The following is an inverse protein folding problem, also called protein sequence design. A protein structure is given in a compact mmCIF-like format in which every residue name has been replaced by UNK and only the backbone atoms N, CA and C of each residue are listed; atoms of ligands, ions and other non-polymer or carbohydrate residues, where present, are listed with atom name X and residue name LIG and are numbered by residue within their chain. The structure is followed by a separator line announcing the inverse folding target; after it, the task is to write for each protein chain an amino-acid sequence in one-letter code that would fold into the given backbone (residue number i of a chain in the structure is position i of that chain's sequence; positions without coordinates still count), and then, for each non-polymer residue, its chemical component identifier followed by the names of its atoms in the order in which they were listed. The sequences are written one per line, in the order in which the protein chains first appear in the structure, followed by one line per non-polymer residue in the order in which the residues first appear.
data_IF_971879549910
#
_entry.id   IF_971879549910
#
_cell.length_a   1.000
_cell.length_b   1.000
_cell.length_c   1.000
_cell.angle_alpha   90.00
_cell.angle_beta   90.00
_cell.angle_gamma   90.00
#
_symmetry.space_group_name_H-M   'P 1'
#
loop_
_entity.id
_entity.type
_entity.pdbx_description
1 polymer ?
#
# COMPACT_ATOMS: atom_id res chain seq x y z
N UNK A 1 8.42 17.43 22.54
CA UNK A 1 7.88 17.21 20.51
C UNK A 1 8.78 18.07 19.84
N UNK A 2 10.09 18.24 18.86
CA UNK A 2 10.86 19.03 18.38
C UNK A 2 10.21 19.01 16.53
N UNK A 3 9.47 19.77 16.11
CA UNK A 3 9.31 20.45 14.70
C UNK A 3 10.42 20.92 14.16
N UNK A 4 11.36 20.07 13.23
CA UNK A 4 12.01 20.54 12.47
C UNK A 4 11.23 21.62 11.24
N UNK A 5 11.20 22.65 10.47
CA UNK A 5 11.10 23.15 9.28
C UNK A 5 12.03 23.28 8.55
N UNK A 6 11.94 23.31 7.57
CA UNK A 6 12.87 23.21 6.32
C UNK A 6 13.13 23.89 5.46
N UNK A 7 13.90 24.84 4.68
CA UNK A 7 13.04 26.02 3.24
C UNK A 7 12.15 25.18 2.66
N UNK A 8 11.54 25.81 1.79
CA UNK A 8 10.50 25.56 0.85
C UNK A 8 11.45 25.18 -0.44
N UNK A 9 11.09 24.19 -1.31
CA UNK A 9 11.82 23.60 -2.41
C UNK A 9 11.52 24.66 -3.71
N UNK A 10 9.79 25.60 -3.47
CA UNK A 10 9.89 26.20 -4.33
C UNK A 10 10.54 28.02 -4.09
N UNK A 11 10.79 27.91 -2.95
CA UNK A 11 11.92 29.13 -2.80
C UNK A 11 12.48 28.81 -1.45
N UNK A 12 13.95 28.45 -1.51
CA UNK A 12 14.29 28.15 -0.12
C UNK A 12 14.87 29.39 0.91
N UNK A 13 14.40 30.48 0.26
CA UNK A 13 14.34 31.55 1.69
C UNK A 13 12.90 31.87 2.39
N UNK A 14 12.28 30.91 2.53
CA UNK A 14 11.13 30.95 2.99
C UNK A 14 10.86 29.29 3.62
N UNK A 15 10.74 29.26 4.75
CA UNK A 15 10.51 28.24 5.35
C UNK A 15 8.82 27.32 4.81
N UNK A 16 9.56 26.07 4.79
CA UNK A 16 7.52 25.14 4.22
C UNK A 16 6.53 25.49 4.98
N UNK A 17 5.65 25.42 4.76
CA UNK A 17 3.88 25.31 5.59
C UNK A 17 4.24 24.62 6.28
N UNK A 18 3.62 25.01 7.73
CA UNK A 18 3.32 23.89 8.57
C UNK A 18 2.33 23.11 8.70
N UNK A 19 2.67 22.21 8.17
CA UNK A 19 1.61 20.53 8.08
C UNK A 19 1.67 19.88 9.16
N UNK A 20 -0.12 19.87 9.70
CA UNK A 20 -0.10 18.95 10.89
C UNK A 20 -0.33 17.37 10.20
N UNK A 21 0.57 16.38 10.32
CA UNK A 21 0.53 15.23 10.15
C UNK A 21 0.28 14.50 10.91
N UNK A 22 -0.89 14.63 11.53
CA UNK A 22 -1.18 13.77 13.20
C UNK A 22 -1.62 12.31 12.95
N UNK A 23 -1.86 11.90 11.50
CA UNK A 23 -2.33 10.66 11.45
C UNK A 23 -0.52 9.82 11.47
N UNK A 24 0.40 10.32 10.85
CA UNK A 24 1.52 10.22 10.91
C UNK A 24 1.77 9.78 11.82
N UNK A 25 1.62 11.17 12.61
CA UNK A 25 2.65 11.00 13.54
C UNK A 25 1.93 10.11 15.40
N UNK A 26 0.35 9.68 14.89
CA UNK A 26 0.15 8.50 15.88
C UNK A 26 0.74 7.20 15.47
N UNK A 27 0.56 7.13 13.75
CA UNK A 27 1.57 5.53 13.01
C UNK A 27 2.93 5.62 14.12
N UNK A 28 3.50 6.56 13.83
CA UNK A 28 5.19 6.55 14.85
C UNK A 28 5.36 6.37 15.77
N UNK A 29 4.55 7.05 16.83
CA UNK A 29 4.05 6.80 18.11
C UNK A 29 3.39 5.22 18.95
N UNK A 30 2.48 4.60 17.52
CA UNK A 30 2.45 3.07 17.91
C UNK A 30 3.54 2.33 17.27
N UNK A 31 4.23 2.55 16.28
CA UNK A 31 5.18 1.71 16.18
C UNK A 31 6.26 2.31 17.20
N UNK A 32 6.65 3.19 17.71
CA UNK A 32 7.51 3.16 19.30
C UNK A 32 6.98 2.46 20.26
N UNK A 33 5.72 2.49 20.57
CA UNK A 33 5.31 1.49 21.36
C UNK A 33 5.24 -0.01 21.45
N UNK A 34 5.22 -0.48 20.19
CA UNK A 34 5.03 -1.94 19.68
C UNK A 34 7.16 -1.95 20.25
N UNK A 35 8.02 -1.03 19.80
CA UNK A 35 9.35 -1.20 20.25
C UNK A 35 9.69 -1.53 22.00
N UNK A 36 8.71 -0.58 22.24
CA UNK A 36 9.08 -1.09 23.69
C UNK A 36 8.43 -2.01 24.04
N UNK A 37 7.85 -2.32 23.94
CA UNK A 37 6.66 -3.66 24.19
C UNK A 37 7.52 -5.05 23.79
N UNK A 38 8.08 -4.95 23.06
CA UNK A 38 9.36 -5.45 22.70
C UNK A 38 10.44 -6.09 22.89
N UNK A 39 11.18 -4.77 23.89
CA UNK A 39 11.77 -4.47 24.34
C UNK A 39 13.00 -4.29 22.96
N UNK A 40 13.11 -3.29 22.32
CA UNK A 40 13.64 -3.24 21.46
C UNK A 40 14.09 -2.35 20.44
N UNK A 41 13.54 -1.44 21.60
CA UNK A 41 13.48 0.63 21.25
C UNK A 41 15.30 0.83 20.88
N UNK A 42 16.09 0.42 20.81
CA UNK A 42 17.71 0.55 20.03
C UNK A 42 18.22 -0.49 19.58
N UNK A 43 19.25 -0.66 18.81
CA UNK A 43 19.84 -1.80 18.59
C UNK A 43 20.44 -2.26 19.98
N UNK A 44 21.27 -1.85 20.92
CA UNK A 44 21.83 -2.52 21.73
C UNK A 44 21.18 -3.46 22.52
N UNK A 45 19.48 -2.71 22.94
CA UNK A 45 18.37 -3.74 23.64
C UNK A 45 18.31 -4.77 22.32
N UNK A 46 18.17 -4.87 20.91
CA UNK A 46 18.24 -5.77 19.97
C UNK A 46 19.19 -6.49 19.70
N UNK A 47 20.26 -6.30 20.20
CA UNK A 47 21.47 -7.22 20.04
C UNK A 47 21.34 -7.85 21.23
N UNK A 48 21.17 -7.67 22.36
CA UNK A 48 21.45 -7.67 24.05
C UNK A 48 20.22 -9.51 23.50
N UNK A 49 18.72 -8.70 23.19
CA UNK A 49 17.88 -9.80 22.51
C UNK A 49 18.54 -10.95 21.93
N UNK A 50 18.59 -10.78 20.76
CA UNK A 50 19.49 -11.65 20.12
C UNK A 50 20.96 -12.66 20.84
N UNK A 51 22.22 -11.91 21.67
CA UNK A 51 22.50 -12.92 22.58
C UNK A 51 22.03 -13.80 23.55
N UNK A 52 20.86 -13.37 24.01
CA UNK A 52 19.70 -13.69 24.97
C UNK A 52 18.98 -14.74 24.54
N UNK A 53 19.11 -15.14 23.01
CA UNK A 53 18.60 -16.29 22.30
C UNK A 53 16.76 -15.90 22.59
N UNK A 54 16.20 -14.97 22.29
CA UNK A 54 15.21 -14.03 22.87
C UNK A 54 14.79 -14.00 21.25
N UNK A 55 15.58 -14.22 20.02
CA UNK A 55 15.21 -13.95 18.49
C UNK A 55 13.80 -14.31 18.21
N UNK A 56 13.54 -15.69 18.72
CA UNK A 56 12.52 -16.62 18.10
C UNK A 56 11.19 -16.04 18.43
N UNK A 57 11.31 -15.65 19.94
CA UNK A 57 10.21 -14.92 20.15
C UNK A 57 9.73 -13.47 20.09
N UNK A 58 10.93 -12.54 20.04
CA UNK A 58 10.39 -11.51 19.06
C UNK A 58 9.76 -11.71 17.66
N UNK A 59 10.18 -12.53 16.90
CA UNK A 59 9.61 -13.00 15.60
C UNK A 59 8.20 -13.14 15.92
N UNK A 60 7.66 -13.99 16.57
CA UNK A 60 6.77 -14.45 16.82
C UNK A 60 5.84 -13.30 17.71
N UNK A 61 6.13 -12.57 18.07
CA UNK A 61 5.77 -11.34 18.71
C UNK A 61 5.43 -10.30 17.92
N UNK A 62 6.55 -9.84 16.72
CA UNK A 62 6.21 -9.26 15.90
C UNK A 62 5.48 -9.47 14.78
N UNK A 63 5.27 -10.26 14.36
CA UNK A 63 4.18 -10.95 13.47
C UNK A 63 2.70 -11.12 14.16
N UNK A 64 2.84 -11.45 15.66
CA UNK A 64 1.29 -11.29 16.40
C UNK A 64 0.71 -9.77 16.32
N UNK A 65 1.16 -8.89 16.53
CA UNK A 65 1.20 -7.63 16.52
C UNK A 65 1.06 -6.94 15.24
N UNK A 66 1.90 -7.41 14.16
CA UNK A 66 1.78 -6.86 12.57
C UNK A 66 -0.07 -7.36 12.44
N UNK A 67 -0.47 -9.12 12.28
CA UNK A 67 -1.51 -9.97 12.34
C UNK A 67 -2.80 -9.05 12.86
N UNK A 68 -2.55 -8.62 14.20
CA UNK A 68 -3.50 -8.14 14.79
C UNK A 68 -3.76 -6.70 14.51
N UNK A 69 -3.01 -5.99 14.02
CA UNK A 69 -3.22 -4.55 13.19
C UNK A 69 -3.77 -5.00 12.10
N UNK A 70 -3.92 -5.88 11.51
CA UNK A 70 -4.24 -6.29 9.88
C UNK A 70 -5.82 -6.22 10.07
N UNK A 71 -6.20 -7.50 11.04
CA UNK A 71 -7.33 -7.32 11.47
C UNK A 71 -8.04 -6.61 12.15
N UNK A 72 -7.27 -5.41 12.79
CA UNK A 72 -8.44 -3.87 13.30
C UNK A 72 -8.41 -3.35 11.97
N UNK A 73 -7.50 -3.55 10.96
CA UNK A 73 -7.95 -2.95 9.77
C UNK A 73 -9.05 -3.24 8.80
N UNK A 74 -8.89 -4.40 8.56
CA UNK A 74 -10.01 -5.23 8.12
C UNK A 74 -11.58 -4.90 9.02
N UNK A 75 -11.32 -4.64 10.36
CA UNK A 75 -12.97 -4.53 11.11
C UNK A 75 -13.54 -3.37 11.12
N UNK A 76 -12.16 -1.93 10.83
CA UNK A 76 -12.23 -0.88 10.27
C UNK A 76 -13.52 -0.52 9.02
N UNK A 77 -12.79 -1.39 7.80
CA UNK A 77 -12.97 -1.61 7.04
C UNK A 77 -14.76 -2.28 7.02
N UNK A 78 -15.59 -3.12 7.59
CA UNK A 78 -15.91 -3.71 7.52
C UNK A 78 -17.37 -2.97 8.50
N UNK A 79 -17.02 -1.90 9.68
CA UNK A 79 -17.77 -1.86 9.82
C UNK A 79 -18.03 0.06 10.31
N UNK A 80 -17.56 -0.21 9.07
CA UNK A 80 -17.37 1.79 8.75
C UNK A 80 -18.77 2.66 8.71
N UNK A 81 -19.20 3.46 9.34
CA UNK A 81 -20.55 3.76 9.63
C UNK A 81 -20.91 4.13 8.40
N UNK A 82 -20.09 4.51 7.43
CA UNK A 82 -20.93 5.28 5.94
C UNK A 82 -20.56 4.31 4.78
N UNK A 83 -20.71 2.94 5.34
CA UNK A 83 -21.22 1.56 5.12
C UNK A 83 -19.66 0.99 4.00
N UNK A 84 -19.25 -0.27 3.62
CA UNK A 84 -18.39 -0.98 3.33
C UNK A 84 -17.81 0.20 1.80
N UNK A 85 -16.33 0.39 1.45
CA UNK A 85 -15.86 1.15 0.79
C UNK A 85 -15.95 0.28 -0.90
N UNK A 86 -16.17 0.92 -1.32
CA UNK A 86 -15.98 0.27 -3.05
C UNK A 86 -14.25 -0.14 -3.15
N UNK A 87 -13.66 0.57 -3.00
CA UNK A 87 -11.97 0.73 -3.32
C UNK A 87 -11.24 0.95 -2.12
N UNK A 88 -10.53 0.40 -1.80
CA UNK A 88 -9.34 0.30 -0.71
C UNK A 88 -8.28 0.33 -1.10
N UNK A 89 -7.21 1.51 -1.08
CA UNK A 89 -6.01 1.78 -1.95
C UNK A 89 -5.10 1.58 -0.91
N UNK A 90 -3.94 0.95 -1.36
CA UNK A 90 -3.03 0.73 -0.39
C UNK A 90 -1.47 1.05 -1.85
N UNK A 91 -0.86 2.01 -0.73
CA UNK A 91 0.00 2.86 -1.52
C UNK A 91 1.37 2.92 -0.35
N UNK A 92 2.63 2.48 -0.89
CA UNK A 92 4.05 2.47 -0.55
C UNK A 92 4.92 2.25 -1.25
N UNK A 93 6.15 2.75 -0.79
CA UNK A 93 7.64 2.71 -1.80
C UNK A 93 7.85 1.11 -2.19
N UNK A 94 8.14 0.87 -3.29
CA UNK A 94 9.19 -0.26 -3.77
C UNK A 94 9.77 -1.20 -2.43
N UNK A 95 9.29 -2.27 -2.54
CA UNK A 95 9.72 -3.37 -1.67
C UNK A 95 9.23 -3.12 -0.09
N UNK A 96 7.90 -2.23 0.23
CA UNK A 96 7.39 -1.67 1.75
C UNK A 96 6.56 -3.19 1.95
N UNK A 97 6.68 -4.40 1.28
CA UNK A 97 5.11 -5.06 2.08
C UNK A 97 4.19 -5.01 0.90
N UNK A 98 3.72 -4.28 0.83
CA UNK A 98 2.35 -3.86 -0.85
C UNK A 98 1.59 -5.50 -0.86
N UNK A 99 2.16 -6.06 -1.61
CA UNK A 99 1.38 -7.38 -1.96
C UNK A 99 1.55 -7.87 -0.72
N UNK A 100 2.21 -7.96 0.13
CA UNK A 100 2.39 -8.99 1.37
C UNK A 100 1.55 -8.67 2.65
N UNK A 101 0.71 -7.26 2.58
CA UNK A 101 0.35 -6.80 3.09
C UNK A 101 -1.67 -6.62 2.66
N UNK A 102 -1.81 -6.36 1.17
CA UNK A 102 -2.74 -6.68 0.43
C UNK A 102 -3.67 -8.25 0.47
N UNK A 103 -2.74 -8.88 0.46
CA UNK A 103 -3.19 -11.03 0.86
C UNK A 103 -3.49 -10.90 2.13
N UNK A 104 -2.92 -10.78 3.23
CA UNK A 104 -2.84 -11.01 4.33
C UNK A 104 -4.41 -9.84 5.02
N UNK A 105 -4.72 -8.90 4.45
CA UNK A 105 -5.71 -7.94 4.71
C UNK A 105 -6.69 -8.59 3.44
N UNK A 106 -6.46 -8.97 2.70
CA UNK A 106 -7.84 -10.26 1.80
C UNK A 106 -8.24 -10.99 2.87
N UNK A 107 -7.10 -11.69 3.32
CA UNK A 107 -7.91 -13.03 4.04
C UNK A 107 -8.87 -12.46 5.46
N UNK A 108 -8.15 -11.20 6.21
CA UNK A 108 -9.11 -10.73 7.01
C UNK A 108 -10.51 -9.96 6.77
N UNK A 109 -10.50 -9.66 5.34
CA UNK A 109 -12.04 -8.91 4.72
C UNK A 109 -12.71 -10.14 5.01
N UNK A 110 -12.46 -11.37 4.03
CA UNK A 110 -13.08 -12.67 3.91
C UNK A 110 -13.68 -13.20 5.37
N UNK A 111 -13.40 -13.26 6.37
CA UNK A 111 -13.09 -13.63 8.16
C UNK A 111 -14.31 -12.86 8.32
N UNK A 112 -14.42 -11.30 7.78
CA UNK A 112 -15.84 -10.21 7.71
C UNK A 112 -16.67 -10.51 6.87
N UNK A 113 -16.73 -11.19 6.27
CA UNK A 113 -17.78 -11.60 5.42
C UNK A 113 -17.72 -10.83 3.89
N UNK A 114 -16.62 -10.25 4.00
CA UNK A 114 -16.54 -9.37 2.93
C UNK A 114 -16.22 -10.04 1.47
N UNK A 115 -16.15 -9.73 0.60
CA UNK A 115 -15.67 -10.58 -0.85
C UNK A 115 -14.52 -9.68 -1.49
N UNK A 116 -12.69 -10.10 -1.31
CA UNK A 116 -12.26 -8.53 -1.89
C UNK A 116 -12.03 -9.28 -3.34
N UNK A 117 -11.75 -8.13 -4.11
CA UNK A 117 -10.41 -8.50 -5.27
C UNK A 117 -9.26 -7.73 -5.56
N UNK A 118 -8.28 -8.35 -5.81
CA UNK A 118 -6.88 -7.31 -5.73
C UNK A 118 -7.19 -6.80 -7.03
N UNK A 119 -6.54 -5.59 -7.17
CA UNK A 119 -6.23 -5.25 -8.73
C UNK A 119 -4.24 -4.28 -8.82
N UNK A 120 -3.43 -4.95 -9.36
CA UNK A 120 -2.56 -4.36 -9.21
C UNK A 120 -2.19 -3.19 -9.94
N UNK A 121 -1.72 -1.97 -9.59
CA UNK A 121 -1.82 -1.12 -10.59
C UNK A 121 -0.45 -1.34 -11.71
N UNK A 122 0.19 -1.83 -11.37
CA UNK A 122 1.48 -2.69 -12.13
C UNK A 122 0.65 -3.45 -13.80
N UNK A 123 -0.05 -4.09 -13.41
CA UNK A 123 -1.07 -4.22 -14.51
C UNK A 123 -1.24 -3.12 -15.57
N UNK A 124 -1.55 -2.22 -14.85
CA UNK A 124 -1.64 -0.68 -15.85
C UNK A 124 -0.68 -0.20 -16.58
N UNK A 125 0.35 -0.57 -16.57
CA UNK A 125 1.81 0.25 -17.25
C UNK A 125 1.67 0.25 -18.44
N UNK A 126 1.68 1.49 -19.23
CA UNK A 126 2.23 1.24 -20.69
C UNK A 126 2.94 0.18 -20.91
N UNK A 127 3.19 0.22 -22.40
CA UNK A 127 4.17 -0.26 -23.05
C UNK A 127 5.97 0.02 -22.70
N UNK A 128 6.75 -0.41 -22.67
CA UNK A 128 8.60 -0.09 -22.05
C UNK A 128 8.82 0.70 -23.24
N UNK A 129 8.34 0.79 -24.29
CA UNK A 129 8.74 1.98 -25.90
C UNK A 129 7.61 3.07 -25.35
N UNK A 130 6.87 3.15 -24.57
CA UNK A 130 6.18 4.28 -24.51
C UNK A 130 6.38 4.69 -23.32
N UNK A 131 7.16 4.11 -21.95
CA UNK A 131 7.72 4.50 -20.62
C UNK A 131 8.45 6.57 -20.97
N UNK A 132 8.41 6.84 -20.60
CA UNK A 132 8.69 8.08 -20.06
C UNK A 132 9.80 8.22 -19.84
N UNK A 133 11.04 9.06 -20.31
CA UNK A 133 12.34 8.80 -20.48
C UNK A 133 13.06 9.77 -19.14
N UNK A 134 13.72 9.83 -18.00
CA UNK A 134 14.34 10.60 -17.41
C UNK A 134 15.47 11.32 -18.23
N UNK A 135 16.11 12.51 -17.81
CA UNK A 135 17.16 13.55 -17.72
C UNK A 135 17.99 12.68 -18.31
N UNK A 136 19.20 11.73 -17.93
CA UNK A 136 19.81 11.26 -18.92
C UNK A 136 19.56 10.00 -19.88
N UNK A 137 18.49 10.02 -20.31
CA UNK A 137 17.75 9.38 -21.56
C UNK A 137 17.34 7.62 -21.29
N UNK A 138 17.52 7.47 -19.64
CA UNK A 138 17.15 5.97 -19.35
C UNK A 138 15.72 6.24 -19.15
N UNK A 139 15.32 4.95 -19.27
CA UNK A 139 13.45 4.46 -18.91
C UNK A 139 12.83 5.11 -17.44
N UNK A 140 11.80 5.99 -16.92
CA UNK A 140 11.87 6.71 -15.48
C UNK A 140 10.47 6.07 -15.10
N UNK A 141 10.51 4.74 -15.01
CA UNK A 141 9.56 3.14 -14.04
C UNK A 141 9.26 4.16 -12.85
N UNK A 142 8.94 5.48 -12.37
CA UNK A 142 8.57 6.24 -11.11
C UNK A 142 7.53 7.20 -11.98
N UNK A 143 8.15 7.84 -13.07
CA UNK A 143 7.11 8.76 -13.51
C UNK A 143 5.57 8.49 -13.72
N UNK A 144 4.84 9.20 -12.83
CA UNK A 144 2.77 8.99 -13.42
C UNK A 144 2.62 8.34 -14.49
N UNK A 145 3.08 8.73 -15.86
CA UNK A 145 2.55 8.51 -17.21
C UNK A 145 3.58 6.84 -17.50
N UNK A 146 3.87 6.63 -16.87
CA UNK A 146 4.10 5.15 -16.53
C UNK A 146 2.88 4.22 -16.95
N UNK A 147 1.81 4.78 -15.72
CA UNK A 147 0.89 3.97 -15.75
C UNK A 147 -0.15 4.70 -16.83
N UNK A 148 -1.18 3.82 -17.48
CA UNK A 148 -2.61 4.55 -18.24
C UNK A 148 -3.53 4.70 -16.87
N UNK A 149 -3.45 5.78 -16.80
CA UNK A 149 -4.02 6.86 -15.78
C UNK A 149 -5.20 6.54 -16.40
N UNK A 150 -6.11 7.37 -17.70
CA UNK A 150 -7.20 7.14 -18.15
C UNK A 150 -7.97 5.70 -18.25
N UNK A 151 -6.96 4.76 -18.61
CA UNK A 151 -7.92 3.50 -18.76
C UNK A 151 -7.97 2.61 -17.38
N UNK A 152 -7.00 3.06 -16.50
CA UNK A 152 -7.40 2.76 -15.02
C UNK A 152 -8.55 3.52 -14.46
N UNK A 153 -8.91 4.79 -14.73
CA UNK A 153 -10.36 5.41 -14.38
C UNK A 153 -11.33 5.03 -14.74
N UNK A 154 -11.09 4.76 -16.09
CA UNK A 154 -12.14 4.17 -16.64
C UNK A 154 -12.60 2.27 -16.49
N UNK A 155 -11.88 1.65 -16.05
CA UNK A 155 -12.01 0.55 -15.13
C UNK A 155 -12.95 1.01 -13.82
N UNK A 156 -12.05 1.76 -13.18
CA UNK A 156 -13.18 1.79 -12.08
C UNK A 156 -14.53 2.41 -12.05
N UNK A 157 -14.48 3.37 -13.45
CA UNK A 157 -16.01 4.10 -13.34
C UNK A 157 -16.81 2.56 -13.60
N UNK A 158 -16.60 2.24 -14.71
CA UNK A 158 -17.51 1.20 -15.37
C UNK A 158 -17.78 -0.15 -14.06
N UNK A 159 -16.81 -0.27 -13.56
CA UNK A 159 -16.75 -1.00 -12.68
C UNK A 159 -18.15 -0.43 -11.50
N UNK A 160 -17.97 0.71 -10.71
CA UNK A 160 -19.06 1.58 -9.93
C UNK A 160 -20.17 1.40 -10.63
N UNK A 161 -20.45 1.64 -11.77
CA UNK A 161 -21.49 1.45 -12.98
C UNK A 161 -21.93 0.03 -12.93
N UNK A 162 -21.23 -1.44 -12.32
CA UNK A 162 -21.38 -2.86 -12.69
C UNK A 162 -21.61 -3.40 -13.99
N UNK A 163 -20.56 -2.72 -14.47
CA UNK A 163 -20.22 -2.90 -15.72
C UNK A 163 -19.23 -4.07 -15.42
N UNK A 164 -18.77 -5.15 -16.53
CA UNK A 164 -17.75 -5.78 -16.84
C UNK A 164 -16.21 -5.86 -16.81
N UNK A 165 -15.46 -5.41 -16.81
CA UNK A 165 -14.28 -4.86 -17.15
C UNK A 165 -13.32 -6.39 -18.00
N UNK A 166 -12.90 -5.83 -18.90
CA UNK A 166 -10.88 -6.79 -18.92
C UNK A 166 -9.99 -6.52 -18.35
N UNK A 167 -9.30 -6.99 -17.27
CA UNK A 167 -8.36 -6.70 -16.70
C UNK A 167 -7.09 -7.12 -17.60
N UNK A 168 -6.12 -6.10 -17.55
CA UNK A 168 -5.34 -5.59 -18.58
C UNK A 168 -3.83 -6.74 -17.66
N UNK A 169 -2.71 -7.31 -18.39
CA UNK A 169 -1.50 -7.70 -17.68
C UNK A 169 -0.40 -7.88 -18.01
N UNK A 170 0.28 -6.90 -17.24
CA UNK A 170 1.65 -6.44 -17.82
C UNK A 170 2.99 -7.25 -17.61
N UNK A 171 3.50 -7.66 -18.38
CA UNK A 171 4.73 -8.78 -18.92
C UNK A 171 6.07 -8.21 -18.59
N UNK A 172 6.35 -8.23 -17.21
CA UNK A 172 7.76 -7.53 -17.45
C UNK A 172 8.80 -7.87 -18.16
N UNK A 173 8.57 -9.11 -18.01
CA UNK A 173 9.96 -9.85 -19.06
C UNK A 173 9.85 -9.19 -20.66
N UNK A 174 8.88 -9.16 -21.18
CA UNK A 174 8.77 -8.78 -22.49
C UNK A 174 8.50 -7.26 -22.61
N UNK A 175 8.11 -6.21 -21.49
CA UNK A 175 7.66 -5.32 -21.44
C UNK A 175 6.33 -4.49 -21.85
N UNK A 176 5.40 -5.56 -22.06
CA UNK A 176 4.19 -5.27 -22.95
C UNK A 176 3.21 -5.86 -21.98
N UNK A 177 2.12 -5.03 -21.78
CA UNK A 177 0.86 -5.20 -21.75
C UNK A 177 -0.02 -5.93 -22.74
N UNK A 178 -0.74 -7.05 -22.06
CA UNK A 178 -1.47 -8.06 -22.55
C UNK A 178 -2.98 -7.90 -21.90
N UNK A 179 -3.81 -9.02 -22.88
CA UNK A 179 -5.53 -9.41 -22.36
C UNK A 179 -5.28 -10.62 -22.16
N UNK A 180 -5.20 -11.67 -21.34
CA UNK A 180 -5.51 -12.78 -20.86
C UNK A 180 -6.52 -13.30 -20.88
N UNK A 181 -7.44 -12.65 -21.12
CA UNK A 181 -9.43 -13.33 -20.74
C UNK A 181 -9.77 -13.15 -19.50
N UNK A 182 -9.33 -12.64 -18.59
CA UNK A 182 -9.37 -12.91 -17.35
C UNK A 182 -10.72 -11.09 -17.75
N UNK A 183 -11.72 -11.83 -16.55
CA UNK A 183 -12.42 -10.35 -16.62
C UNK A 183 -13.25 -9.40 -15.02
N UNK A 184 -13.38 -8.73 -14.91
CA UNK A 184 -13.95 -8.93 -13.30
C UNK A 184 -15.25 -7.83 -13.67
N UNK A 185 -16.39 -8.07 -12.45
CA UNK A 185 -17.67 -7.66 -12.15
C UNK A 185 -17.47 -7.56 -10.94
N UNK A 186 -18.02 -6.48 -10.34
CA UNK A 186 -18.26 -6.06 -8.94
C UNK A 186 -19.36 -6.29 -8.85
N UNK A 187 -19.48 -7.64 -7.60
CA UNK A 187 -20.75 -7.57 -7.29
C UNK A 187 -21.19 -6.76 -6.09
N UNK A 188 -22.16 -7.06 -5.09
CA UNK A 188 -23.03 -5.86 -4.07
C UNK A 188 -21.86 -5.53 -2.95
N UNK A 189 -21.26 -6.74 -2.59
CA UNK A 189 -20.51 -7.44 -1.31
C UNK A 189 -19.03 -7.07 -1.80
N UNK A 190 -18.55 -6.65 -2.96
CA UNK A 190 -17.04 -7.04 -3.39
C UNK A 190 -16.42 -5.40 -3.36
N UNK A 191 -15.18 -5.57 -2.44
CA UNK A 191 -14.29 -4.28 -2.49
C UNK A 191 -13.16 -4.91 -3.06
N UNK A 192 -12.77 -3.55 -3.87
CA UNK A 192 -11.71 -3.96 -4.60
C UNK A 192 -10.07 -3.13 -3.63
N UNK A 193 -9.24 -3.70 -4.12
CA UNK A 193 -7.56 -3.27 -3.55
C UNK A 193 -6.83 -3.33 -4.35
#
# INVERSE_FOLDING_TARGET
NILLRVPSRRDPNQLGERCMQDKRFGIFKEYVGWNKLLHISNVGEFNRACKNQKSFEMIKLSEALHEKKVAQIADQIAHRETGIPRFVLISGPSSSGKTTFSKRLTIQLMVNGIRPVVISMDNYFVNREDTPRDENGEWDFEHLETLDLPLFRQHLAELLDGKTIKLPFYNFETGKREYRGETLHLEKDTVVI
#
